data_IF_642699573597
#
_entry.id   IF_642699573597
#
_cell.length_a   1.000
_cell.length_b   1.000
_cell.length_c   1.000
_cell.angle_alpha   90.00
_cell.angle_beta   90.00
_cell.angle_gamma   90.00
#
_symmetry.space_group_name_H-M   'P 1'
#
loop_
_entity.id
_entity.type
_entity.pdbx_description
1 polymer ?
#
# COMPACT_ATOMS: atom_id res chain seq x y z
N UNK A 1 -5.02 36.69 18.91
CA UNK A 1 -4.34 35.46 18.59
C UNK A 1 -5.32 34.62 17.66
N UNK A 2 -5.04 34.67 16.23
CA UNK A 2 -5.35 34.09 15.15
C UNK A 2 -5.58 32.32 15.25
N UNK A 3 -6.73 31.85 15.69
CA UNK A 3 -7.27 30.61 15.99
C UNK A 3 -6.88 30.16 15.41
N UNK A 4 -6.18 28.42 14.97
CA UNK A 4 -6.34 27.92 13.59
C UNK A 4 -7.39 27.63 12.91
N UNK A 5 -7.75 27.33 11.94
CA UNK A 5 -8.97 27.33 11.41
C UNK A 5 -9.13 25.84 11.47
N UNK A 6 -9.69 25.35 12.37
CA UNK A 6 -9.82 23.29 11.96
C UNK A 6 -10.21 23.07 10.99
N UNK A 7 -9.55 22.36 9.54
CA UNK A 7 -10.16 22.16 8.30
C UNK A 7 -11.12 21.26 8.55
N UNK A 8 -12.10 21.01 7.24
CA UNK A 8 -13.45 20.57 7.17
C UNK A 8 -12.39 19.08 6.29
N UNK A 9 -11.63 19.24 6.00
CA UNK A 9 -10.92 18.12 5.40
C UNK A 9 -9.98 17.18 6.31
N UNK A 10 -10.86 16.10 6.60
CA UNK A 10 -9.98 14.92 7.24
C UNK A 10 -9.18 14.38 6.67
N UNK A 11 -7.69 13.75 7.41
CA UNK A 11 -6.77 13.05 6.52
C UNK A 11 -7.42 11.70 6.04
N UNK A 12 -6.83 11.13 5.14
CA UNK A 12 -7.54 9.86 4.44
C UNK A 12 -6.89 8.74 5.25
N UNK A 13 -5.78 8.99 6.50
CA UNK A 13 -5.39 8.29 7.09
C UNK A 13 -4.08 7.86 7.06
N UNK A 14 -3.68 6.88 8.14
CA UNK A 14 -1.97 6.39 7.40
C UNK A 14 -1.49 5.15 6.67
N UNK A 15 -0.87 5.22 5.61
CA UNK A 15 -0.37 3.85 5.23
C UNK A 15 -0.74 2.68 5.99
N UNK A 16 -1.41 1.49 5.03
CA UNK A 16 -1.69 0.53 5.85
C UNK A 16 -3.04 0.31 6.91
N UNK A 17 -3.90 1.81 7.02
CA UNK A 17 -4.94 1.75 7.44
C UNK A 17 -6.15 1.21 6.88
N UNK A 18 -6.87 0.41 7.44
CA UNK A 18 -8.07 -0.54 6.77
C UNK A 18 -8.99 0.78 6.79
N UNK A 19 -9.43 1.27 5.69
CA UNK A 19 -10.43 2.53 6.01
C UNK A 19 -11.97 2.28 6.00
N UNK A 20 -12.52 0.73 5.54
CA UNK A 20 -13.74 0.17 5.44
C UNK A 20 -13.59 -1.17 5.86
N UNK A 21 -14.31 -1.21 6.77
CA UNK A 21 -14.69 -2.80 7.60
C UNK A 21 -15.89 -3.56 6.67
N UNK A 22 -16.30 -3.15 5.95
CA UNK A 22 -17.35 -3.80 5.03
C UNK A 22 -16.19 -4.84 4.19
N UNK A 23 -16.65 -6.13 4.15
CA UNK A 23 -15.82 -7.19 3.00
C UNK A 23 -14.35 -6.85 3.45
N UNK A 24 -13.69 -6.58 4.12
CA UNK A 24 -12.42 -6.98 4.49
C UNK A 24 -11.74 -8.73 4.93
N UNK A 25 -10.97 -8.85 4.06
CA UNK A 25 -10.28 -10.22 4.33
C UNK A 25 -9.13 -9.70 4.22
N UNK A 26 -8.64 -9.89 5.83
CA UNK A 26 -6.99 -9.92 6.24
C UNK A 26 -6.20 -11.31 6.64
N UNK A 27 -5.27 -11.28 6.35
CA UNK A 27 -4.58 -12.90 6.40
C UNK A 27 -3.29 -12.63 6.93
N UNK A 28 -2.77 -13.31 7.99
CA UNK A 28 -1.70 -13.37 8.95
C UNK A 28 -0.74 -13.79 8.67
N UNK A 29 0.64 -13.92 8.28
CA UNK A 29 1.49 -14.92 7.96
C UNK A 29 3.10 -13.89 8.57
N UNK A 30 3.93 -14.93 8.54
CA UNK A 30 5.16 -14.43 8.87
C UNK A 30 5.92 -13.43 7.60
N UNK A 31 6.34 -12.43 8.19
CA UNK A 31 6.80 -11.63 7.30
C UNK A 31 8.59 -12.25 6.51
N UNK A 32 9.35 -12.30 5.36
CA UNK A 32 10.25 -12.86 4.92
C UNK A 32 11.22 -11.84 4.93
N UNK A 33 11.13 -10.71 5.10
CA UNK A 33 11.60 -9.39 5.28
C UNK A 33 11.24 -8.13 5.72
N UNK A 34 11.41 -6.90 5.59
CA UNK A 34 11.28 -5.97 6.06
C UNK A 34 9.94 -5.35 5.50
N UNK A 35 8.61 -5.28 5.57
CA UNK A 35 7.67 -4.71 4.59
C UNK A 35 6.87 -3.45 5.37
N UNK A 36 6.83 -2.62 4.52
CA UNK A 36 6.82 -1.20 4.92
C UNK A 36 4.64 -1.15 5.21
N UNK A 37 4.25 -0.76 5.77
CA UNK A 37 2.96 -0.82 6.44
C UNK A 37 1.97 0.02 5.00
N UNK A 38 1.43 -0.31 4.36
CA UNK A 38 0.97 0.21 2.94
C UNK A 38 1.18 0.05 1.14
N UNK A 39 2.59 -1.27 1.89
CA UNK A 39 3.10 -1.55 0.58
C UNK A 39 2.40 -3.07 0.36
N UNK A 40 2.58 -2.88 -1.06
CA UNK A 40 1.91 -4.07 -1.41
C UNK A 40 3.05 -5.63 -1.90
N UNK A 41 2.15 -6.68 -1.54
CA UNK A 41 2.78 -7.49 -1.05
C UNK A 41 2.57 -9.26 -1.82
N UNK A 42 3.92 -10.00 -2.29
CA UNK A 42 3.35 -11.08 -2.57
C UNK A 42 3.33 -12.44 -1.61
N UNK A 43 2.89 -13.60 -2.21
CA UNK A 43 2.70 -14.74 -1.58
C UNK A 43 3.77 -15.44 -1.55
N UNK A 44 4.97 -15.91 -1.01
CA UNK A 44 6.17 -16.90 -1.27
C UNK A 44 5.07 -18.17 -0.89
N UNK A 45 5.76 -19.54 -1.49
CA UNK A 45 6.03 -20.74 -1.41
C UNK A 45 5.76 -21.09 -0.05
N UNK A 46 6.72 -20.28 0.73
CA UNK A 46 7.27 -20.78 1.88
C UNK A 46 6.02 -20.78 2.92
N UNK A 47 4.98 -19.83 2.29
CA UNK A 47 3.47 -19.40 2.98
C UNK A 47 4.16 -17.81 3.61
N UNK A 48 5.13 -17.26 3.73
CA UNK A 48 5.56 -15.96 4.15
C UNK A 48 4.70 -15.06 2.91
N UNK A 49 4.95 -13.51 3.86
CA UNK A 49 4.60 -12.24 2.68
C UNK A 49 6.18 -11.81 3.11
N UNK A 50 6.52 -11.42 1.55
CA UNK A 50 7.49 -10.51 0.96
C UNK A 50 6.79 -9.04 0.20
N UNK A 51 7.92 -8.45 0.37
CA UNK A 51 7.17 -6.70 -0.53
C UNK A 51 7.57 -7.11 -1.71
N UNK A 52 6.59 -6.67 -2.56
CA UNK A 52 7.14 -6.02 -4.08
C UNK A 52 8.40 -5.72 -4.26
N UNK A 53 9.14 -6.47 -5.12
CA UNK A 53 10.72 -6.34 -5.08
C UNK A 53 10.77 -5.92 -6.63
N UNK A 54 12.13 -5.98 -7.26
CA UNK A 54 12.00 -5.70 -8.80
C UNK A 54 12.04 -6.48 -9.46
N UNK A 55 11.25 -6.75 -11.17
CA UNK A 55 10.90 -7.61 -12.02
C UNK A 55 9.58 -8.16 -11.63
N UNK A 56 9.19 -7.77 -10.51
CA UNK A 56 7.41 -8.61 -10.00
C UNK A 56 6.77 -8.66 -11.29
N UNK A 57 5.89 -9.51 -11.36
CA UNK A 57 4.51 -9.21 -12.57
C UNK A 57 3.45 -8.86 -11.71
N UNK A 58 2.35 -8.74 -12.39
CA UNK A 58 1.04 -8.41 -11.62
C UNK A 58 0.26 -9.71 -10.62
N UNK A 59 0.60 -10.52 -11.06
CA UNK A 59 0.51 -11.82 -10.65
C UNK A 59 0.72 -11.87 -9.11
N UNK A 60 1.98 -11.12 -9.02
CA UNK A 60 2.58 -11.07 -7.86
C UNK A 60 2.00 -10.85 -6.65
N UNK A 61 0.92 -9.78 -7.36
CA UNK A 61 0.54 -8.71 -5.92
C UNK A 61 -0.99 -9.20 -5.47
N UNK A 62 -0.64 -9.82 -4.36
CA UNK A 62 -1.43 -10.65 -3.43
C UNK A 62 -2.46 -9.92 -2.32
N UNK A 63 -1.82 -8.44 -2.09
CA UNK A 63 -2.59 -7.30 -1.07
C UNK A 63 -1.63 -6.69 -0.85
N UNK A 64 -1.98 -5.73 0.50
CA UNK A 64 -1.86 -5.12 0.92
C UNK A 64 -1.21 -5.07 2.27
N UNK A 65 0.30 -4.34 2.57
CA UNK A 65 0.32 -5.08 4.29
C UNK A 65 -0.74 -3.97 5.61
N UNK A 66 -0.96 -4.10 6.02
CA UNK A 66 -2.25 -3.69 7.16
C UNK A 66 -1.79 -3.25 8.12
N UNK A 67 -2.16 -2.22 9.31
CA UNK A 67 -1.41 -2.01 10.49
C UNK A 67 -3.01 -2.62 11.05
N UNK A 68 -3.14 -4.05 11.26
CA UNK A 68 -4.20 -4.27 11.90
C UNK A 68 -3.89 -4.55 13.82
N UNK A 69 -2.60 -5.72 13.92
CA UNK A 69 -2.69 -5.86 15.27
C UNK A 69 -1.21 -5.45 15.53
N UNK A 70 -0.27 -5.16 14.17
CA UNK A 70 0.98 -4.16 14.59
C UNK A 70 0.81 -2.84 13.93
N UNK A 71 0.63 -1.74 15.64
CA UNK A 71 0.54 -0.69 15.11
C UNK A 71 2.00 0.11 14.94
N UNK A 72 2.83 -0.46 15.83
CA UNK A 72 4.23 0.29 15.58
C UNK A 72 4.93 -0.65 16.38
N UNK A 73 6.35 -0.83 16.25
CA UNK A 73 7.26 -1.55 16.93
C UNK A 73 8.14 -0.95 17.57
N UNK A 74 7.77 0.25 17.68
CA UNK A 74 8.81 1.48 19.12
C UNK A 74 7.42 2.21 19.60
N UNK A 75 7.83 2.97 20.96
CA UNK A 75 6.70 3.96 21.52
C UNK A 75 6.13 4.90 20.92
N UNK A 76 7.12 5.55 19.77
CA UNK A 76 6.82 6.51 18.40
C UNK A 76 6.12 5.58 17.40
N UNK A 77 4.77 5.36 17.87
CA UNK A 77 3.96 4.51 16.00
C UNK A 77 3.99 5.45 14.98
N UNK A 78 4.88 6.63 14.73
CA UNK A 78 5.10 7.49 13.51
C UNK A 78 6.20 7.02 13.21
N UNK A 79 7.28 6.92 13.94
CA UNK A 79 8.80 6.16 12.89
C UNK A 79 9.25 5.07 13.08
N UNK A 80 8.11 4.03 12.95
CA UNK A 80 8.16 2.85 12.70
C UNK A 80 7.52 2.25 11.70
N UNK A 81 7.11 2.55 10.59
CA UNK A 81 6.01 2.48 9.27
C UNK A 81 6.04 0.92 8.87
N UNK A 82 7.27 -0.14 9.64
CA UNK A 82 7.55 -1.52 8.87
C UNK A 82 7.44 -2.50 9.84
N UNK A 83 6.60 -4.30 9.19
CA UNK A 83 7.04 -4.85 9.85
C UNK A 83 8.22 -5.63 9.80
N UNK A 84 8.87 -5.87 10.39
CA UNK A 84 10.18 -6.71 11.27
C UNK A 84 9.71 -7.96 10.32
N UNK A 85 11.63 -8.16 9.49
CA UNK A 85 11.46 -9.81 8.98
C UNK A 85 11.39 -10.95 10.26
N UNK A 86 10.86 -12.06 9.90
CA UNK A 86 10.08 -13.09 10.69
C UNK A 86 9.21 -12.69 12.09
N UNK A 87 8.54 -11.76 11.87
CA UNK A 87 7.86 -11.30 12.70
C UNK A 87 6.11 -11.40 11.84
N UNK A 88 4.90 -11.33 12.36
CA UNK A 88 3.58 -11.84 12.01
C UNK A 88 3.19 -10.56 11.60
N UNK A 89 2.83 -10.54 10.28
CA UNK A 89 2.57 -9.35 9.37
C UNK A 89 0.96 -9.84 8.97
N UNK A 90 0.60 -8.73 8.87
CA UNK A 90 -1.39 -8.87 8.20
C UNK A 90 -1.36 -8.26 6.88
N UNK A 91 -2.08 -8.78 6.14
CA UNK A 91 -1.89 -8.42 4.54
C UNK A 91 -3.53 -8.65 4.52
N UNK A 92 -3.93 -7.25 3.87
CA UNK A 92 -5.51 -7.62 3.22
C UNK A 92 -5.54 -8.11 1.98
N UNK A 93 -6.20 -9.06 1.70
CA UNK A 93 -6.30 -9.47 0.26
C UNK A 93 -7.46 -9.15 -0.40
N UNK A 94 -8.54 -8.53 0.30
CA UNK A 94 -9.80 -7.94 -0.31
C UNK A 94 -10.32 -6.61 0.89
N UNK A 95 -10.75 -5.71 0.46
CA UNK A 95 -11.24 -4.61 1.36
C UNK A 95 -10.89 -3.27 0.72
N UNK A 96 -10.87 -2.19 1.67
CA UNK A 96 -10.21 -0.81 1.34
C UNK A 96 -9.38 -0.86 2.18
N UNK A 97 -8.39 -0.23 1.84
CA UNK A 97 -7.12 0.17 2.61
C UNK A 97 -6.89 1.55 2.18
N UNK A 98 -6.12 2.28 3.26
CA UNK A 98 -4.78 3.37 2.84
C UNK A 98 -3.87 3.25 2.45
N UNK A 99 -3.00 3.46 1.15
CA UNK A 99 -1.12 3.60 1.04
C UNK A 99 -1.25 4.97 0.34
N UNK A 100 0.26 4.75 0.30
CA UNK A 100 1.01 6.19 -0.11
C UNK A 100 0.73 6.40 -1.56
N UNK A 101 0.73 6.95 -2.37
CA UNK A 101 0.42 7.41 -3.57
C UNK A 101 2.01 7.85 -4.12
N UNK A 102 3.12 7.64 -4.45
CA UNK A 102 4.25 8.33 -4.82
C UNK A 102 4.42 8.97 -6.26
N UNK A 103 3.48 8.99 -7.04
CA UNK A 103 3.53 9.87 -7.71
C UNK A 103 2.32 9.83 -9.03
N UNK A 104 2.19 10.82 -9.75
CA UNK A 104 0.95 10.81 -10.48
C UNK A 104 -0.47 11.37 -9.79
N UNK A 105 -1.72 11.76 -10.14
CA UNK A 105 -3.10 12.18 -9.58
C UNK A 105 -3.55 11.53 -9.74
N UNK A 106 -4.34 10.43 -8.82
CA UNK A 106 -5.28 9.10 -8.48
C UNK A 106 -6.46 10.08 -9.26
N UNK A 107 -7.46 9.14 -9.35
CA UNK A 107 -9.12 9.73 -9.80
C UNK A 107 -9.52 8.09 -9.59
N UNK A 108 -11.29 8.32 -8.81
CA UNK A 108 -11.81 7.37 -8.73
C UNK A 108 -12.34 6.61 -9.72
N UNK A 109 -12.06 4.72 -9.41
CA UNK A 109 -11.65 4.09 -10.24
C UNK A 109 -10.74 4.21 -11.04
N UNK A 110 -9.33 4.69 -10.80
CA UNK A 110 -8.04 4.84 -11.62
C UNK A 110 -7.98 3.63 -11.36
N UNK A 111 -6.78 3.20 -12.36
CA UNK A 111 -5.77 2.03 -11.88
C UNK A 111 -4.68 2.22 -11.55
N UNK A 112 -4.15 1.35 -9.92
CA UNK A 112 -3.28 1.38 -9.76
C UNK A 112 -1.94 0.49 -9.87
N UNK A 113 -0.66 1.34 -10.14
CA UNK A 113 0.03 0.94 -10.73
C UNK A 113 1.35 0.57 -9.74
N UNK A 114 1.93 -0.33 -9.67
CA UNK A 114 2.99 -0.73 -9.18
C UNK A 114 4.20 -0.54 -9.49
N UNK A 115 5.36 0.04 -8.69
CA UNK A 115 6.40 0.13 -9.38
C UNK A 115 7.44 -1.30 -9.01
N UNK A 116 7.83 -1.65 -10.34
CA UNK A 116 8.50 -3.00 -10.14
C UNK A 116 10.46 -2.54 -10.21
N UNK A 117 10.73 -1.44 -11.02
CA UNK A 117 11.99 -1.18 -11.32
C UNK A 117 12.51 0.11 -10.91
N UNK A 118 13.73 0.71 -10.67
CA UNK A 118 14.04 2.15 -10.34
C UNK A 118 14.24 2.95 -12.01
N UNK A 119 13.98 4.54 -11.74
CA UNK A 119 14.21 4.94 -13.06
C UNK A 119 14.30 6.10 -12.72
N UNK A 120 15.77 6.60 -13.17
CA UNK A 120 16.58 7.88 -12.89
C UNK A 120 15.75 9.09 -13.12
N UNK A 121 14.72 9.28 -13.84
CA UNK A 121 13.88 10.47 -14.26
C UNK A 121 13.10 10.57 -12.93
N UNK A 122 12.95 9.82 -12.13
CA UNK A 122 11.92 9.53 -10.82
C UNK A 122 12.74 8.74 -9.33
N UNK A 123 13.85 9.48 -9.23
CA UNK A 123 14.47 8.97 -8.15
C UNK A 123 14.24 9.06 -6.62
N UNK A 124 13.14 9.28 -6.46
CA UNK A 124 12.42 9.71 -5.11
C UNK A 124 11.25 8.28 -5.38
N UNK A 125 10.91 7.81 -6.68
CA UNK A 125 9.66 6.80 -6.96
C UNK A 125 10.48 5.68 -6.27
N UNK A 126 10.23 4.91 -5.59
CA UNK A 126 11.16 3.68 -5.06
C UNK A 126 9.97 2.46 -4.88
N UNK A 127 10.81 1.27 -5.55
CA UNK A 127 10.64 0.02 -6.16
C UNK A 127 9.44 -0.81 -4.94
N UNK A 128 8.46 -1.26 -5.47
CA UNK A 128 7.14 -1.71 -4.44
C UNK A 128 6.52 -0.20 -3.95
N UNK A 129 6.80 0.91 -4.41
CA UNK A 129 5.95 1.62 -4.18
C UNK A 129 4.76 1.75 -5.13
N UNK A 130 3.39 2.06 -4.52
CA UNK A 130 2.07 2.73 -5.40
C UNK A 130 2.14 3.81 -6.28
N UNK A 131 1.81 4.19 -7.31
CA UNK A 131 1.39 5.14 -8.51
C UNK A 131 -0.02 5.35 -8.99
N UNK A 132 -0.54 6.27 -9.48
CA UNK A 132 -1.69 6.64 -10.41
C UNK A 132 -1.15 6.81 -11.52
N UNK A 133 0.19 6.85 -11.98
CA UNK A 133 0.50 6.88 -13.25
C UNK A 133 1.79 5.70 -13.51
N UNK A 134 1.62 5.52 -14.64
CA UNK A 134 2.15 4.15 -15.53
C UNK A 134 3.77 4.54 -15.77
N UNK A 135 4.85 4.34 -15.98
CA UNK A 135 5.90 4.46 -16.27
C UNK A 135 6.40 3.39 -16.95
N UNK A 136 5.59 3.22 -18.01
CA UNK A 136 6.38 2.33 -19.25
C UNK A 136 6.47 0.58 -18.85
N UNK A 137 7.77 0.45 -18.75
CA UNK A 137 8.37 -0.78 -18.27
C UNK A 137 8.55 -1.18 -16.75
N UNK A 138 8.71 0.26 -16.20
CA UNK A 138 9.07 0.06 -14.58
C UNK A 138 8.13 0.32 -13.67
N UNK A 139 6.60 0.06 -14.35
CA UNK A 139 5.60 -0.05 -13.13
C UNK A 139 4.15 -1.35 -13.98
N UNK A 140 4.11 -2.17 -13.08
CA UNK A 140 2.65 -2.50 -13.76
C UNK A 140 1.61 -2.62 -13.27
N UNK A 141 0.36 -2.66 -14.08
CA UNK A 141 -0.91 -2.19 -13.88
C UNK A 141 -1.77 -3.66 -12.95
N UNK A 142 -2.33 -3.17 -12.00
CA UNK A 142 -2.42 -4.48 -10.60
C UNK A 142 -4.38 -4.55 -11.22
N UNK A 143 -4.74 -5.61 -11.72
CA UNK A 143 -6.26 -5.66 -12.36
C UNK A 143 -7.20 -5.46 -11.23
N UNK A 144 -6.65 -6.44 -10.17
CA UNK A 144 -7.43 -6.20 -9.14
C UNK A 144 -7.53 -5.23 -8.30
N UNK A 145 -6.75 -4.09 -8.27
CA UNK A 145 -6.81 -2.71 -7.29
C UNK A 145 -7.43 -1.64 -8.07
N UNK A 146 -8.06 -1.25 -7.51
CA UNK A 146 -8.45 0.69 -7.90
C UNK A 146 -8.52 1.57 -6.85
N UNK A 147 -8.37 3.17 -6.97
CA UNK A 147 -8.26 4.08 -6.46
C UNK A 147 -10.15 4.45 -5.98
N UNK A 148 -10.08 4.35 -4.68
CA UNK A 148 -11.54 4.51 -4.51
C UNK A 148 -12.44 5.52 -4.70
N UNK A 149 -11.80 6.55 -3.94
CA UNK A 149 -12.30 8.06 -4.52
C UNK A 149 -11.32 8.63 -4.92
N UNK A 150 -10.05 8.67 -5.56
CA UNK A 150 -8.98 9.87 -5.58
C UNK A 150 -8.81 10.62 -5.78
N UNK A 151 -9.26 11.25 -4.03
CA UNK A 151 -9.22 12.35 -2.93
C UNK A 151 -7.22 11.93 -2.29
N UNK A 152 -6.36 12.59 -2.89
CA UNK A 152 -5.35 12.18 -2.23
C UNK A 152 -4.90 13.72 -1.22
N UNK A 153 -4.33 12.93 0.00
CA UNK A 153 -3.56 13.72 1.50
C UNK A 153 -2.61 14.56 0.80
N UNK A 154 -2.42 15.81 1.63
CA UNK A 154 -0.99 16.51 1.57
C UNK A 154 0.17 15.31 1.72
N UNK A 155 -0.04 14.67 2.29
CA UNK A 155 1.38 13.33 2.55
C UNK A 155 1.15 12.27 1.57
N UNK A 156 0.27 12.72 0.50
CA UNK A 156 0.10 11.42 -0.69
C UNK A 156 -0.20 10.35 -0.17
N UNK A 157 -1.27 10.32 0.63
CA UNK A 157 -2.49 9.05 1.12
C UNK A 157 -3.63 9.08 0.51
N UNK A 158 -3.68 8.12 -0.02
CA UNK A 158 -5.26 7.81 -1.17
C UNK A 158 -5.81 6.73 -0.34
N UNK A 159 -7.04 6.49 -0.30
CA UNK A 159 -8.16 5.11 -0.32
C UNK A 159 -7.87 4.30 -1.95
N UNK A 160 -7.33 3.01 -1.51
CA UNK A 160 -7.99 2.06 -2.59
C UNK A 160 -8.65 0.48 -2.27
N UNK A 161 -9.25 0.20 -3.10
CA UNK A 161 -10.29 -1.17 -3.00
C UNK A 161 -9.21 -1.93 -4.36
N UNK A 162 -9.11 -3.39 -3.39
CA UNK A 162 -8.93 -4.69 -3.61
C UNK A 162 -10.23 -5.41 -4.15
N UNK A 163 -10.19 -5.60 -4.84
CA UNK A 163 -11.66 -6.43 -5.39
C UNK A 163 -11.49 -7.89 -4.99
N UNK A 164 -9.94 -8.50 -5.43
CA UNK A 164 -10.56 -10.17 -5.25
C UNK A 164 -8.83 -10.36 -5.24
N UNK A 165 -8.48 -11.17 -4.33
CA UNK A 165 -7.11 -11.68 -4.38
C UNK A 165 -6.39 -12.10 -5.75
N UNK A 166 -5.62 -11.86 -6.24
CA UNK A 166 -4.92 -11.82 -7.30
C UNK A 166 -4.54 -13.71 -7.18
N UNK A 167 -4.26 -14.33 -8.21
CA UNK A 167 -4.23 -15.32 -8.19
C UNK A 167 -2.84 -16.09 -8.74
N UNK A 168 -2.20 -16.22 -8.25
CA UNK A 168 -0.86 -16.61 -8.48
C UNK A 168 -0.60 -18.08 -9.69
#
# INVERSE_FOLDING_TARGET
MSGKVIGIAMNVGYPGTQSRQADAIIQNRIANGVIAFGAPVKLLETNKWEAIGTGATAADVAGIAVREVVQANTYDPQSNPDYVANMPCDVMVRGNCTVKCQRGTPKAGGTVYVRIAANETYPNAVVGGIEALADTTNTIAVANMEFTTGVMDSNGNVEITIKTRAKG
#
